data_IF_485282384281
#
_entry.id   IF_485282384281
#
_cell.length_a   1.000
_cell.length_b   1.000
_cell.length_c   1.000
_cell.angle_alpha   90.00
_cell.angle_beta   90.00
_cell.angle_gamma   90.00
#
_symmetry.space_group_name_H-M   'P 1'
#
loop_
_entity.id
_entity.type
_entity.pdbx_description
1 polymer ?
#
# COMPACT_ATOMS: atom_id res chain seq x y z
N UNK A 1 4.66 17.14 8.58
CA UNK A 1 3.65 15.50 9.08
C UNK A 1 2.73 15.40 8.55
N UNK A 2 1.90 14.31 7.56
CA UNK A 2 0.88 14.16 7.61
C UNK A 2 0.54 12.23 7.45
N UNK A 3 -0.73 11.74 7.94
CA UNK A 3 -1.29 10.60 7.91
C UNK A 3 -1.61 9.95 6.74
N UNK A 4 -1.72 9.30 5.56
CA UNK A 4 -2.25 8.64 4.56
C UNK A 4 -3.83 8.15 5.13
N UNK A 5 -5.00 9.01 5.50
CA UNK A 5 -6.13 8.46 6.09
C UNK A 5 -7.01 6.80 5.16
N UNK A 6 -6.76 6.13 5.81
CA UNK A 6 -7.72 4.83 5.85
C UNK A 6 -6.14 4.27 4.33
N UNK A 7 -4.63 4.22 4.69
CA UNK A 7 -4.13 3.68 3.85
C UNK A 7 -4.11 2.14 3.42
N UNK A 8 -4.12 1.26 4.29
CA UNK A 8 -4.38 0.08 4.28
C UNK A 8 -5.98 -0.44 3.93
N UNK A 9 -7.16 0.26 3.31
CA UNK A 9 -7.90 -0.67 3.14
C UNK A 9 -8.17 0.24 1.56
N UNK A 10 -7.10 1.34 1.09
CA UNK A 10 -7.68 1.77 0.33
C UNK A 10 -6.82 1.76 -1.31
N UNK A 11 -6.16 0.90 -1.01
CA UNK A 11 -4.80 0.35 -2.42
C UNK A 11 -5.58 -0.18 -3.00
N UNK A 12 -5.32 -0.07 -4.24
CA UNK A 12 -5.66 -0.86 -5.82
C UNK A 12 -4.77 -1.80 -6.20
N UNK A 13 -5.29 -3.33 -6.10
CA UNK A 13 -4.27 -3.85 -5.88
C UNK A 13 -3.43 -4.04 -7.27
N UNK A 14 -4.38 -3.34 -8.53
CA UNK A 14 -3.71 -3.44 -9.70
C UNK A 14 -2.24 -2.28 -9.43
N UNK A 15 -2.16 -1.57 -9.29
CA UNK A 15 -1.12 -0.79 -8.91
C UNK A 15 0.57 -1.42 -7.88
N UNK A 16 0.01 -2.50 -7.36
CA UNK A 16 1.12 -3.21 -6.65
C UNK A 16 1.38 -4.25 -7.60
N UNK A 17 0.42 -4.76 -8.38
CA UNK A 17 0.70 -6.00 -9.56
C UNK A 17 1.90 -4.96 -10.56
N UNK A 18 1.13 -4.30 -10.81
CA UNK A 18 2.56 -3.47 -11.89
C UNK A 18 3.55 -3.25 -11.28
N UNK A 19 3.97 -3.27 -10.15
CA UNK A 19 5.54 -3.17 -9.36
C UNK A 19 5.97 -4.56 -9.54
N UNK A 20 5.37 -5.49 -9.86
CA UNK A 20 6.29 -6.84 -9.63
C UNK A 20 7.22 -7.17 -10.96
N UNK A 21 7.74 -7.79 -11.16
CA UNK A 21 8.56 -8.40 -12.67
C UNK A 21 8.66 -9.46 -12.80
N UNK A 22 8.18 -10.18 -11.29
CA UNK A 22 8.19 -12.20 -11.75
C UNK A 22 7.26 -12.31 -11.90
N UNK A 23 6.04 -13.03 -13.24
CA UNK A 23 5.46 -13.64 -13.19
C UNK A 23 4.99 -14.99 -12.14
N UNK A 24 5.72 -15.74 -11.63
CA UNK A 24 5.27 -16.11 -10.84
C UNK A 24 5.35 -15.53 -9.38
N UNK A 25 5.44 -14.76 -9.02
CA UNK A 25 5.31 -13.71 -7.65
C UNK A 25 3.58 -13.41 -7.93
N UNK A 26 3.96 -12.53 -9.23
CA UNK A 26 1.91 -11.78 -9.52
C UNK A 26 1.47 -12.73 -9.20
N UNK A 27 1.80 -14.01 -9.88
CA UNK A 27 0.35 -15.05 -9.53
C UNK A 27 0.16 -15.47 -8.13
N UNK A 28 1.48 -15.49 -7.37
CA UNK A 28 1.12 -15.44 -5.83
C UNK A 28 0.39 -14.56 -5.18
N UNK A 29 0.68 -12.94 -5.39
CA UNK A 29 0.12 -11.43 -4.97
C UNK A 29 -1.64 -11.96 -5.81
N UNK A 30 -1.99 -12.12 -6.83
CA UNK A 30 -3.11 -11.95 -7.16
C UNK A 30 -4.07 -12.81 -6.88
N UNK A 31 -3.79 -14.31 -6.26
CA UNK A 31 -3.97 -15.46 -5.39
C UNK A 31 -4.64 -15.37 -4.10
N UNK A 32 -3.22 -14.53 -3.20
CA UNK A 32 -3.82 -14.10 -2.27
C UNK A 32 -4.69 -13.00 -1.66
N UNK A 33 -4.96 -12.16 -3.46
CA UNK A 33 -6.33 -11.04 -3.28
C UNK A 33 -7.22 -11.39 -3.75
N UNK A 34 -7.43 -12.82 -3.99
CA UNK A 34 -8.86 -13.43 -4.78
C UNK A 34 -9.81 -13.89 -3.53
N UNK A 35 -11.00 -13.96 -3.88
CA UNK A 35 -12.05 -14.15 -3.24
C UNK A 35 -11.99 -14.20 -1.84
N UNK A 36 -11.68 -12.55 -1.55
CA UNK A 36 -11.97 -12.01 -0.15
C UNK A 36 -13.11 -11.53 -0.20
N UNK A 37 -13.86 -11.60 1.57
CA UNK A 37 -14.81 -11.40 1.47
C UNK A 37 -14.86 -10.57 3.21
N UNK A 38 -15.75 -9.12 3.44
CA UNK A 38 -15.94 -8.85 4.40
C UNK A 38 -16.81 -9.37 4.93
N UNK A 39 -16.94 -10.28 5.88
CA UNK A 39 -18.35 -11.07 6.52
C UNK A 39 -18.95 -10.14 7.75
N UNK A 40 -20.14 -9.45 6.79
CA UNK A 40 -20.73 -8.47 8.12
C UNK A 40 -21.75 -9.30 8.93
N UNK A 41 -22.32 -10.18 8.70
CA UNK A 41 -23.63 -10.52 9.35
C UNK A 41 -23.36 -12.15 8.81
N UNK A 42 -24.17 -13.80 9.28
CA UNK A 42 -23.74 -14.87 8.79
C UNK A 42 -24.67 -15.22 7.23
N UNK A 43 -24.79 -14.01 6.72
CA UNK A 43 -25.56 -13.25 5.31
C UNK A 43 -25.32 -12.51 4.43
N UNK A 44 -24.42 -11.81 4.93
CA UNK A 44 -24.16 -10.78 4.28
C UNK A 44 -22.65 -10.37 4.06
N UNK A 45 -22.39 -10.04 3.42
CA UNK A 45 -20.77 -9.92 3.07
C UNK A 45 -20.45 -9.51 1.78
N UNK A 46 -19.55 -8.50 1.88
CA UNK A 46 -19.05 -7.96 0.61
C UNK A 46 -17.57 -8.10 -0.10
N UNK A 47 -17.88 -8.24 -1.53
CA UNK A 47 -16.86 -8.38 -2.20
C UNK A 47 -15.62 -7.49 -1.72
N UNK A 48 -14.06 -7.83 -1.04
CA UNK A 48 -12.64 -6.91 -1.13
C UNK A 48 -12.21 -6.62 -2.57
N UNK A 49 -12.16 -5.36 -3.14
CA UNK A 49 -11.66 -4.77 -4.39
C UNK A 49 -10.37 -4.44 -4.23
N UNK A 50 -10.06 -4.06 -2.93
CA UNK A 50 -9.04 -3.12 -2.65
C UNK A 50 -8.47 -3.49 -1.20
N UNK A 51 -7.53 -2.64 -0.70
CA UNK A 51 -6.80 -2.90 0.70
C UNK A 51 -5.63 -4.04 0.68
N UNK A 52 -5.16 -4.48 1.82
CA UNK A 52 -4.65 -5.26 2.28
C UNK A 52 -5.27 -5.59 4.08
N UNK A 53 -5.49 -6.95 3.97
CA UNK A 53 -6.33 -7.26 5.78
C UNK A 53 -5.03 -6.51 6.80
N UNK A 54 -5.85 -5.84 7.41
CA UNK A 54 -4.81 -5.66 8.97
C UNK A 54 -4.98 -6.13 9.47
N UNK A 55 -3.75 -6.81 10.28
CA UNK A 55 -2.82 -7.66 10.69
C UNK A 55 -2.24 -8.76 9.93
N UNK A 56 -2.10 -8.94 8.75
CA UNK A 56 -1.45 -9.75 8.23
C UNK A 56 -0.26 -9.22 7.46
N UNK A 57 0.49 -10.53 7.89
CA UNK A 57 2.38 -10.80 7.68
C UNK A 57 2.59 -10.03 6.23
N UNK A 58 1.99 -10.34 4.80
CA UNK A 58 1.61 -9.69 3.77
C UNK A 58 1.83 -7.98 3.61
N UNK A 59 0.61 -7.54 4.24
CA UNK A 59 0.41 -6.32 4.10
C UNK A 59 1.58 -5.17 4.69
N UNK A 60 2.31 -4.75 5.55
CA UNK A 60 3.50 -4.39 5.95
C UNK A 60 4.54 -3.97 4.40
N UNK A 61 4.73 -5.43 3.83
CA UNK A 61 5.62 -5.58 2.56
C UNK A 61 4.76 -4.69 1.13
N UNK A 62 3.81 -5.13 1.09
CA UNK A 62 2.63 -4.74 -0.12
C UNK A 62 2.26 -3.43 0.67
N UNK A 63 2.60 -2.47 1.45
CA UNK A 63 2.13 -1.57 1.17
C UNK A 63 3.79 -0.58 1.05
N UNK A 64 4.98 -1.54 1.20
CA UNK A 64 6.34 -0.50 1.05
C UNK A 64 6.67 -0.39 -0.51
N UNK A 65 6.02 -1.95 -1.14
CA UNK A 65 6.05 -2.00 -2.95
C UNK A 65 4.81 -0.67 -3.40
N UNK A 66 3.87 -0.46 -2.74
CA UNK A 66 3.34 0.98 -3.23
C UNK A 66 4.02 2.14 -2.86
N UNK A 67 4.28 2.10 -1.73
CA UNK A 67 5.34 3.44 -1.49
C UNK A 67 6.52 3.66 -1.41
N UNK A 68 7.04 2.72 -2.40
CA UNK A 68 8.50 2.99 -2.98
C UNK A 68 8.48 4.33 -4.02
N UNK A 69 7.14 4.64 -4.77
CA UNK A 69 7.12 5.48 -5.75
C UNK A 69 6.69 7.30 -5.08
N UNK A 70 6.07 7.02 -3.94
CA UNK A 70 6.10 8.63 -2.82
C UNK A 70 7.53 8.85 -2.76
N UNK A 71 8.04 7.89 -2.41
CA UNK A 71 9.47 7.96 -1.10
C UNK A 71 10.36 8.73 -2.29
N UNK A 72 10.35 8.22 -3.62
CA UNK A 72 11.24 8.13 -4.75
C UNK A 72 11.35 9.54 -5.49
N UNK A 73 10.25 10.49 -4.99
CA UNK A 73 9.30 11.87 -5.80
C UNK A 73 10.62 12.42 -5.50
N UNK A 74 11.03 13.27 -7.05
CA UNK A 74 11.97 14.02 -7.17
C UNK A 74 11.73 15.88 -6.54
N UNK A 75 12.17 15.72 -5.77
CA UNK A 75 12.06 16.95 -4.17
C UNK A 75 12.53 18.19 -5.05
N UNK A 76 12.27 19.63 -4.54
CA UNK A 76 13.11 20.87 -4.71
C UNK A 76 14.50 20.36 -3.80
N UNK A 77 15.77 20.82 -4.78
CA UNK A 77 16.79 21.45 -4.26
C UNK A 77 16.81 21.89 -2.29
N UNK A 78 17.37 20.79 -1.42
CA UNK A 78 17.17 20.80 0.12
C UNK A 78 15.99 20.42 1.01
N UNK A 79 15.19 19.92 0.02
CA UNK A 79 13.89 18.77 0.76
C UNK A 79 14.17 17.47 0.36
N UNK A 80 13.43 16.68 1.51
CA UNK A 80 13.50 14.98 1.49
C UNK A 80 12.31 14.85 2.23
N UNK A 81 12.10 13.29 1.68
CA UNK A 81 10.91 12.78 1.97
C UNK A 81 11.27 11.57 3.01
N UNK A 82 10.77 11.60 4.37
CA UNK A 82 10.90 10.44 4.83
C UNK A 82 9.66 10.05 5.36
N UNK A 83 9.45 8.46 5.21
CA UNK A 83 7.86 7.90 5.51
C UNK A 83 7.99 6.29 6.37
N UNK A 84 7.13 6.38 7.60
CA UNK A 84 7.24 5.22 8.00
C UNK A 84 5.39 5.01 8.36
N UNK A 85 5.44 3.51 7.58
CA UNK A 85 4.03 2.89 7.63
C UNK A 85 3.34 4.15 6.83
N UNK A 86 2.24 4.52 7.13
CA UNK A 86 1.51 5.70 6.74
C UNK A 86 1.89 6.83 6.90
N UNK A 87 2.42 7.00 7.83
CA UNK A 87 3.15 8.70 7.87
C UNK A 87 3.86 9.24 6.97
N UNK A 88 3.93 10.17 6.08
CA UNK A 88 4.56 11.31 5.83
C UNK A 88 5.53 12.61 5.89
N UNK A 89 6.34 12.82 6.39
CA UNK A 89 7.35 14.04 7.00
C UNK A 89 8.36 14.65 5.05
N UNK A 90 7.77 15.75 5.09
CA UNK A 90 8.97 16.27 4.24
C UNK A 90 9.72 17.71 5.16
N UNK A 91 11.36 17.45 4.67
CA UNK A 91 12.03 17.89 5.53
C UNK A 91 12.57 19.14 4.60
N UNK A 92 12.48 20.36 4.92
CA UNK A 92 13.32 21.28 4.18
C UNK A 92 14.59 21.86 5.37
N UNK A 93 15.80 21.93 4.45
CA UNK A 93 17.06 22.40 5.34
C UNK A 93 17.02 24.03 4.57
N UNK A 94 17.05 24.69 5.77
CA UNK A 94 17.27 26.37 5.49
C UNK A 94 18.39 26.52 5.50
N UNK A 95 18.97 27.65 4.62
CA UNK A 95 20.20 28.06 5.23
C UNK A 95 20.61 28.35 6.06
#
# INVERSE_FOLDING_TARGET
MGSLRNAFNTETWSRIVEKLKSSYIINVIEDYFRNREIVINRNQGMEVTGGVPQGSVLGPLLWNILYETIVNLKLTKGATSVAFADDLALVSEAD
#
